data_IF_884103590268
#
_entry.id   IF_884103590268
#
_cell.length_a   1.000
_cell.length_b   1.000
_cell.length_c   1.000
_cell.angle_alpha   90.00
_cell.angle_beta   90.00
_cell.angle_gamma   90.00
#
_symmetry.space_group_name_H-M   'P 1'
#
loop_
_entity.id
_entity.type
_entity.pdbx_description
1 polymer ?
#
# COMPACT_ATOMS: atom_id res chain seq x y z
N UNK A 1 1.27 5.71 -17.34
CA UNK A 1 2.16 5.61 -16.37
C UNK A 1 2.68 3.64 -15.76
N UNK A 2 3.85 3.29 -15.97
CA UNK A 2 4.43 2.24 -15.28
C UNK A 2 4.32 2.08 -13.52
N UNK A 3 4.29 3.18 -12.82
CA UNK A 3 3.89 3.58 -11.76
C UNK A 3 2.88 2.78 -11.48
N UNK A 4 3.52 1.63 -10.12
CA UNK A 4 2.48 0.80 -9.16
C UNK A 4 2.71 1.32 -7.56
N UNK A 5 1.36 1.06 -7.12
CA UNK A 5 1.38 1.54 -5.63
C UNK A 5 0.20 0.48 -5.18
N UNK A 6 0.59 0.30 -3.85
CA UNK A 6 -0.41 -0.98 -2.87
C UNK A 6 0.43 -0.28 -1.63
N UNK A 7 -0.74 -0.12 -0.77
CA UNK A 7 -1.46 0.35 0.53
C UNK A 7 -2.18 -0.36 1.25
N UNK A 8 -2.09 -0.22 2.20
CA UNK A 8 -2.75 -0.80 3.46
C UNK A 8 -3.48 0.27 4.68
N UNK A 9 -4.17 0.45 5.23
CA UNK A 9 -5.15 1.24 5.93
C UNK A 9 -5.48 0.39 7.03
N UNK A 10 -5.67 1.22 8.40
CA UNK A 10 -6.35 0.62 9.72
C UNK A 10 -7.51 -0.05 9.31
N UNK A 11 -8.62 0.86 8.88
CA UNK A 11 -10.16 0.32 8.11
C UNK A 11 -10.20 1.69 6.77
N UNK A 12 -11.39 1.16 6.43
CA UNK A 12 -11.73 2.04 5.10
C UNK A 12 -13.30 2.79 5.98
N UNK A 13 -12.85 3.32 6.27
CA UNK A 13 -13.63 4.79 7.36
C UNK A 13 -13.15 6.06 6.66
N UNK A 14 -12.40 6.12 7.07
CA UNK A 14 -11.40 7.48 6.43
C UNK A 14 -11.93 7.53 4.88
N UNK A 15 -11.49 6.49 3.76
CA UNK A 15 -11.77 6.58 3.02
C UNK A 15 -13.28 6.08 2.14
N UNK A 16 -14.33 5.89 2.94
CA UNK A 16 -15.45 5.87 2.77
C UNK A 16 -16.26 7.42 2.74
N UNK A 17 -15.70 8.17 4.58
CA UNK A 17 -16.27 9.58 4.15
C UNK A 17 -15.49 10.19 3.58
N UNK A 18 -14.28 10.34 3.26
CA UNK A 18 -13.91 11.09 1.92
C UNK A 18 -14.26 10.85 0.93
N UNK A 19 -14.90 9.40 0.43
CA UNK A 19 -15.37 9.64 -1.00
C UNK A 19 -14.85 9.04 -1.71
N UNK A 20 -13.35 8.17 -1.30
CA UNK A 20 -12.23 8.15 -2.15
C UNK A 20 -12.45 6.05 -2.66
N UNK A 21 -13.40 5.83 -2.07
CA UNK A 21 -13.99 4.37 -2.22
C UNK A 21 -15.63 4.31 -2.65
N UNK A 22 -16.00 3.34 -2.95
CA UNK A 22 -17.72 3.54 -2.96
C UNK A 22 -17.92 2.60 -1.92
N UNK A 23 -19.37 2.81 -1.36
CA UNK A 23 -19.86 2.26 -0.21
C UNK A 23 -19.83 0.99 -0.05
N UNK A 24 -20.42 0.11 -1.03
CA UNK A 24 -20.10 -1.54 -1.66
C UNK A 24 -18.69 -2.09 -1.24
N UNK A 25 -17.53 -1.24 -1.72
CA UNK A 25 -16.60 -1.77 -1.35
C UNK A 25 -16.09 -1.27 0.17
N UNK A 26 -16.61 -0.31 0.90
CA UNK A 26 -16.12 0.05 2.08
C UNK A 26 -17.19 -1.05 2.74
N UNK A 27 -18.00 -1.74 2.36
CA UNK A 27 -19.07 -2.70 3.61
C UNK A 27 -18.18 -4.10 4.34
N UNK A 28 -17.01 -3.49 4.38
CA UNK A 28 -16.37 -4.88 4.87
C UNK A 28 -15.04 -4.37 6.09
N UNK A 29 -15.29 -2.68 6.59
CA UNK A 29 -15.03 -2.60 8.13
C UNK A 29 -15.77 -3.06 9.20
N UNK A 30 -15.92 -4.09 9.38
CA UNK A 30 -17.07 -4.76 10.91
C UNK A 30 -15.86 -6.15 11.15
N UNK A 31 -15.46 -6.75 10.26
CA UNK A 31 -14.60 -7.79 10.70
C UNK A 31 -13.30 -7.59 11.53
N UNK A 32 -13.15 -7.88 12.66
CA UNK A 32 -12.35 -7.62 13.54
C UNK A 32 -10.67 -7.78 13.09
N UNK A 33 -9.60 -6.99 13.24
CA UNK A 33 -8.46 -7.22 12.59
C UNK A 33 -8.16 -7.88 11.43
N UNK A 34 -9.72 -7.32 10.10
CA UNK A 34 -8.78 -7.50 8.81
C UNK A 34 -8.63 -6.04 8.30
N UNK A 35 -7.26 -6.45 7.42
CA UNK A 35 -6.85 -5.43 7.14
C UNK A 35 -7.20 -5.23 5.49
N UNK A 36 -7.38 -3.79 4.89
CA UNK A 36 -7.37 -3.99 3.44
C UNK A 36 -6.34 -3.80 2.94
N UNK A 37 -6.09 -4.58 1.59
CA UNK A 37 -4.96 -4.19 0.89
C UNK A 37 -5.54 -3.26 -0.48
N UNK A 38 -4.92 -2.29 -0.66
CA UNK A 38 -6.08 -1.64 -2.21
C UNK A 38 -4.34 -0.88 -3.03
N UNK A 39 -5.18 -0.86 -4.24
CA UNK A 39 -4.33 0.17 -5.29
C UNK A 39 -4.97 0.70 -5.88
N UNK A 40 -3.90 1.40 -7.20
CA UNK A 40 -5.16 1.98 -8.13
C UNK A 40 -5.36 1.03 -9.27
N UNK A 41 -6.79 0.99 -9.72
CA UNK A 41 -6.73 -0.04 -10.98
C UNK A 41 -6.16 1.11 -12.58
N UNK A 42 -6.00 0.57 -13.52
CA UNK A 42 -5.87 0.81 -14.90
C UNK A 42 -6.30 2.08 -14.81
N UNK A 43 -7.36 2.30 -14.20
CA UNK A 43 -8.19 3.96 -14.92
C UNK A 43 -8.10 4.84 -14.03
N UNK A 44 -7.18 4.39 -13.11
CA UNK A 44 -7.04 5.49 -11.88
C UNK A 44 -8.02 5.91 -10.53
N UNK A 45 -8.54 4.73 -10.25
CA UNK A 45 -9.61 4.58 -9.16
C UNK A 45 -9.39 3.34 -8.32
N UNK A 46 -8.74 3.80 -7.05
CA UNK A 46 -8.82 3.33 -5.76
C UNK A 46 -9.53 2.67 -5.66
N UNK A 47 -9.32 0.73 -5.73
CA UNK A 47 -9.52 -0.22 -5.53
C UNK A 47 -9.47 -1.06 -4.45
N UNK A 48 -9.63 -1.86 -3.93
CA UNK A 48 -9.90 -3.29 -2.81
C UNK A 48 -9.38 -4.35 -3.67
N UNK A 49 -8.45 -4.48 -3.32
CA UNK A 49 -7.00 -5.66 -4.16
C UNK A 49 -7.09 -7.11 -3.04
N UNK A 50 -6.88 -7.13 -1.60
CA UNK A 50 -7.44 -7.94 -0.95
C UNK A 50 -7.81 -8.15 0.46
N UNK A 51 -8.38 -8.68 0.97
CA UNK A 51 -8.55 -9.23 2.53
C UNK A 51 -8.03 -9.80 3.21
N UNK A 52 -6.32 -9.14 4.10
CA UNK A 52 -5.75 -10.20 4.91
C UNK A 52 -5.65 -9.78 6.39
N UNK A 53 -5.72 -10.85 6.76
CA UNK A 53 -5.66 -10.33 8.61
C UNK A 53 -4.55 -10.48 9.42
N UNK A 54 -5.12 -8.96 10.18
CA UNK A 54 -3.36 -8.72 10.38
C UNK A 54 -2.20 -7.53 10.17
N UNK A 55 -2.04 -6.65 10.52
CA UNK A 55 -1.40 -5.95 10.03
C UNK A 55 0.37 -5.69 9.65
N UNK A 56 0.81 -7.11 10.60
CA UNK A 56 1.74 -7.56 9.32
C UNK A 56 1.45 -8.05 8.46
N UNK A 57 0.70 -8.68 8.08
CA UNK A 57 0.11 -10.16 7.28
C UNK A 57 0.13 -8.80 5.57
N UNK A 58 -0.60 -7.78 6.17
CA UNK A 58 -0.67 -6.90 4.88
C UNK A 58 0.41 -6.34 4.63
N UNK A 59 1.17 -5.51 5.39
CA UNK A 59 2.49 -5.15 5.23
C UNK A 59 3.09 -5.93 4.27
N UNK A 60 3.31 -7.76 4.51
CA UNK A 60 3.97 -8.39 3.99
C UNK A 60 3.40 -8.34 2.32
N UNK A 61 2.49 -8.71 2.49
CA UNK A 61 1.49 -8.39 0.97
C UNK A 61 2.30 -7.03 0.09
N UNK A 62 2.03 -6.08 0.68
CA UNK A 62 2.67 -5.48 -0.03
C UNK A 62 4.18 -5.49 -0.60
N UNK A 63 4.92 -5.92 0.01
CA UNK A 63 6.13 -6.37 -0.21
C UNK A 63 5.89 -8.02 -1.25
N UNK A 64 5.35 -8.87 -1.12
CA UNK A 64 4.72 -9.43 -1.63
C UNK A 64 4.56 -9.21 -3.53
N UNK A 65 4.25 -8.34 -3.43
CA UNK A 65 3.19 -7.54 -4.55
C UNK A 65 4.12 -7.07 -5.21
N UNK A 66 5.00 -6.27 -5.01
CA UNK A 66 6.42 -5.56 -5.29
C UNK A 66 7.44 -6.94 -5.96
N UNK A 67 7.79 -7.76 -5.08
CA UNK A 67 8.52 -8.74 -5.98
C UNK A 67 7.71 -9.87 -6.99
N UNK A 68 6.65 -9.91 -7.11
CA UNK A 68 5.76 -10.30 -8.14
C UNK A 68 5.62 -9.53 -9.43
N UNK A 69 5.64 -8.10 -8.74
CA UNK A 69 5.88 -7.53 -9.94
C UNK A 69 7.22 -6.94 -10.94
N UNK A 70 8.25 -6.84 -9.92
CA UNK A 70 8.94 -6.80 -10.53
C UNK A 70 10.19 -7.47 -10.86
N UNK A 71 11.29 -7.46 -11.84
CA UNK A 71 12.03 -8.65 -12.58
C UNK A 71 13.20 -8.24 -11.26
N UNK A 72 13.29 -9.92 -11.28
CA UNK A 72 14.55 -9.82 -9.95
C UNK A 72 15.96 -9.54 -11.02
N UNK A 73 16.29 -9.38 -12.18
CA UNK A 73 17.63 -8.68 -12.69
C UNK A 73 17.83 -7.64 -12.85
N UNK A 74 16.62 -6.54 -12.31
CA UNK A 74 16.58 -4.95 -12.30
C UNK A 74 16.63 -4.43 -10.88
N UNK A 75 17.65 -3.77 -10.79
CA UNK A 75 17.85 -2.84 -9.01
C UNK A 75 16.13 -1.81 -8.89
N UNK A 76 15.76 -1.47 -8.06
CA UNK A 76 15.13 -0.84 -8.05
C UNK A 76 15.08 0.60 -6.74
N UNK A 77 14.51 1.65 -7.27
CA UNK A 77 14.36 3.21 -6.50
C UNK A 77 13.10 2.42 -6.04
N UNK A 78 12.52 2.20 -5.02
CA UNK A 78 10.81 2.36 -4.25
C UNK A 78 10.91 3.87 -3.42
N UNK A 79 9.92 3.81 -3.31
CA UNK A 79 9.47 5.09 -2.10
C UNK A 79 7.98 4.61 -2.11
N UNK A 80 8.22 4.59 0.19
CA UNK A 80 7.67 4.12 0.82
C UNK A 80 7.03 5.67 1.84
N UNK A 81 5.67 5.27 1.72
CA UNK A 81 4.52 6.50 2.56
C UNK A 81 4.19 6.00 3.46
N UNK A 82 4.40 6.68 4.58
CA UNK A 82 3.77 6.80 5.71
C UNK A 82 2.74 7.73 6.89
N UNK A 83 1.26 7.18 7.11
CA UNK A 83 0.79 7.78 7.99
C UNK A 83 0.74 7.65 9.38
N UNK A 84 2.05 8.28 10.23
CA UNK A 84 2.28 8.59 11.22
C UNK A 84 2.63 7.17 11.75
N UNK A 85 3.21 6.06 10.96
CA UNK A 85 3.20 4.78 11.20
C UNK A 85 4.98 4.45 10.71
N UNK A 86 5.93 5.08 11.37
CA UNK A 86 7.32 4.76 10.59
C UNK A 86 7.89 3.57 10.75
N UNK A 87 7.09 2.84 12.33
CA UNK A 87 7.73 1.39 12.54
C UNK A 87 7.67 0.54 11.14
N UNK A 88 6.08 0.52 10.62
CA UNK A 88 5.82 -0.33 9.56
C UNK A 88 6.27 -0.12 8.56
N UNK A 89 6.95 1.11 8.46
CA UNK A 89 7.42 1.42 6.80
C UNK A 89 9.16 0.92 6.65
N UNK A 90 9.38 0.83 8.24
CA UNK A 90 10.73 0.38 8.14
C UNK A 90 10.67 -1.49 7.77
N UNK A 91 9.76 -1.89 8.79
CA UNK A 91 9.66 -3.31 8.46
C UNK A 91 8.82 -3.37 6.94
N UNK A 92 8.45 -2.72 6.10
CA UNK A 92 7.99 -2.90 4.69
C UNK A 92 9.71 -2.58 4.23
N UNK A 93 10.30 -1.74 4.35
CA UNK A 93 11.91 -1.73 3.68
C UNK A 93 12.39 -2.83 3.99
N UNK A 94 12.68 -3.55 5.11
CA UNK A 94 13.46 -4.75 5.25
C UNK A 94 12.53 -5.91 4.08
N UNK A 95 11.36 -5.91 4.44
CA UNK A 95 11.06 -7.52 3.65
C UNK A 95 11.51 -7.13 2.05
N UNK A 96 10.77 -5.65 1.77
CA UNK A 96 11.25 -5.53 0.14
C UNK A 96 13.02 -5.37 0.09
N UNK A 97 14.15 -5.13 1.06
CA UNK A 97 15.26 -5.64 0.52
C UNK A 97 15.89 -6.85 0.98
N UNK A 98 15.41 -7.73 1.38
CA UNK A 98 15.40 -9.50 1.99
C UNK A 98 14.86 -9.96 0.70
N UNK A 99 14.17 -9.67 0.27
CA UNK A 99 12.95 -11.04 -0.85
C UNK A 99 13.01 -10.03 -2.12
N UNK A 100 13.35 -8.86 -2.94
CA UNK A 100 13.14 -8.40 -3.88
C UNK A 100 14.69 -7.38 -4.07
N UNK A 101 14.68 -6.83 -5.51
CA UNK A 101 16.23 -5.92 -5.91
C UNK A 101 15.75 -4.28 -5.36
N UNK A 102 16.18 -3.90 -4.42
CA UNK A 102 16.26 -2.69 -3.76
C UNK A 102 17.29 -2.09 -3.92
N UNK A 103 18.11 -0.84 -4.47
CA UNK A 103 18.69 -0.34 -4.78
C UNK A 103 18.73 0.81 -3.82
N UNK A 104 18.00 1.63 -3.69
CA UNK A 104 17.60 2.81 -3.19
C UNK A 104 15.77 2.62 -2.35
N UNK A 105 15.63 2.65 -1.58
CA UNK A 105 14.33 3.35 -0.65
C UNK A 105 13.98 4.61 0.00
N UNK A 106 12.90 5.59 -0.35
CA UNK A 106 12.84 6.73 0.01
C UNK A 106 11.56 6.82 0.89
N UNK A 107 11.89 6.77 2.14
CA UNK A 107 10.83 6.76 3.05
C UNK A 107 10.11 8.51 3.52
N UNK A 108 8.85 8.70 2.98
CA UNK A 108 8.54 9.77 3.34
C UNK A 108 7.17 9.73 4.46
N UNK A 109 6.74 10.66 4.97
CA UNK A 109 5.80 11.43 5.52
C UNK A 109 4.24 11.51 4.82
N UNK A 110 3.32 10.98 4.56
CA UNK A 110 1.98 10.97 4.42
C UNK A 110 1.59 12.82 3.94
N UNK A 111 1.26 13.74 3.00
CA UNK A 111 0.59 14.50 2.93
C UNK A 111 -0.76 15.18 3.58
N UNK A 112 -0.97 16.03 4.19
CA UNK A 112 -2.17 16.30 4.94
C UNK A 112 -3.43 15.83 3.74
N UNK A 113 -3.43 16.39 2.19
CA UNK A 113 -4.34 16.23 1.54
C UNK A 113 -5.18 14.93 1.25
N UNK A 114 -4.12 13.56 1.75
CA UNK A 114 -4.36 12.64 1.40
C UNK A 114 -4.43 11.50 2.67
N UNK A 115 -3.68 12.07 3.59
CA UNK A 115 -3.89 11.50 5.22
C UNK A 115 -5.23 12.04 5.54
N UNK A 116 -6.00 13.10 5.04
CA UNK A 116 -7.58 13.58 5.39
C UNK A 116 -8.61 12.30 4.92
N UNK A 117 -8.15 11.47 4.32
CA UNK A 117 -8.60 9.99 3.16
C UNK A 117 -8.37 9.15 3.93
N UNK A 118 -6.98 8.82 4.10
CA UNK A 118 -6.18 7.56 4.34
C UNK A 118 -6.76 7.43 6.01
N UNK A 119 -6.39 8.52 6.77
CA UNK A 119 -6.08 8.53 7.90
C UNK A 119 -4.62 7.86 8.94
N UNK A 120 -4.84 7.90 9.99
CA UNK A 120 -3.30 7.46 10.26
C UNK A 120 -3.13 5.95 10.45
N UNK A 121 -2.24 5.80 10.38
CA UNK A 121 -1.65 3.84 10.12
C UNK A 121 -1.61 3.69 8.80
N UNK A 122 -2.03 4.23 8.06
CA UNK A 122 -1.38 4.37 6.08
C UNK A 122 0.23 3.81 5.75
N UNK A 123 -0.25 2.32 5.15
CA UNK A 123 1.73 2.37 4.84
C UNK A 123 1.56 1.99 3.10
N UNK A 124 2.31 2.65 2.58
CA UNK A 124 1.90 2.82 0.96
C UNK A 124 3.78 2.53 0.64
N UNK A 125 3.54 1.78 -0.66
CA UNK A 125 5.02 1.07 -1.35
C UNK A 125 4.37 1.88 -2.73
N UNK A 126 5.61 2.16 -3.48
CA UNK A 126 5.33 2.32 -4.62
C UNK A 126 6.38 1.96 -5.30
N UNK A 127 6.58 1.61 -6.66
CA UNK A 127 7.53 1.17 -7.32
C UNK A 127 7.25 1.10 -9.27
N UNK A 128 8.56 1.16 -10.41
CA UNK A 128 8.34 0.80 -11.49
C UNK A 128 7.78 -0.88 -11.88
N UNK A 129 6.87 -1.01 -12.66
CA UNK A 129 6.43 -2.36 -12.92
C UNK A 129 6.40 -2.47 -14.33
N UNK A 130 6.39 -3.41 -15.18
CA UNK A 130 6.22 -3.41 -16.97
C UNK A 130 5.12 -3.36 -16.89
N UNK A 131 3.75 -2.82 -16.33
CA UNK A 131 2.50 -2.36 -16.76
C UNK A 131 2.16 -1.96 -15.53
N UNK A 132 0.88 -1.30 -15.32
CA UNK A 132 0.31 -0.91 -14.37
C UNK A 132 -0.99 -1.43 -14.13
N UNK A 133 -1.19 -2.25 -13.02
CA UNK A 133 -2.48 -2.77 -12.17
C UNK A 133 -3.94 -2.35 -12.32
#
# INVERSE_FOLDING_TARGET
>A
MKVNHYFTVDDLNHLKRGGRISASAAAVGTLLNVKPVLHMDKQGKLAPLMKVRGRKKAIATLAEKFIERTDKKEMQTISIVHGDCLEDALHLEQLCRENGNVEKCLINFEGPTVASHTGAGLVSLYFIAKERE
#
